data_IF_646250150668
#
_entry.id   IF_646250150668
#
_cell.length_a   1.000
_cell.length_b   1.000
_cell.length_c   1.000
_cell.angle_alpha   90.00
_cell.angle_beta   90.00
_cell.angle_gamma   90.00
#
_symmetry.space_group_name_H-M   'P 1'
#
loop_
_entity.id
_entity.type
_entity.pdbx_description
1 polymer ?
#
# COMPACT_ATOMS: atom_id res chain seq x y z
N UNK A 1 22.21 10.32 -21.09
CA UNK A 1 21.52 10.77 -21.85
C UNK A 1 20.36 10.33 -21.01
N UNK A 2 19.92 10.72 -19.98
CA UNK A 2 19.38 12.38 -19.65
C UNK A 2 18.17 12.44 -20.22
N UNK A 3 17.16 11.24 -19.91
CA UNK A 3 16.16 11.37 -20.30
C UNK A 3 15.16 12.13 -19.19
N UNK A 4 15.17 13.64 -19.17
CA UNK A 4 14.46 14.05 -17.89
C UNK A 4 13.13 13.74 -17.45
N UNK A 5 12.44 12.92 -16.30
CA UNK A 5 11.63 12.49 -15.63
C UNK A 5 10.35 13.85 -15.45
N UNK A 6 10.48 14.78 -16.06
CA UNK A 6 10.11 16.11 -15.69
C UNK A 6 8.76 16.38 -16.98
N UNK A 7 7.39 15.69 -16.22
CA UNK A 7 6.08 16.48 -16.79
C UNK A 7 4.90 16.28 -15.73
N UNK A 8 5.57 15.72 -14.36
CA UNK A 8 3.95 16.22 -13.91
C UNK A 8 4.95 16.44 -12.88
N UNK A 9 5.03 17.82 -12.67
CA UNK A 9 5.57 18.66 -11.27
C UNK A 9 4.16 18.43 -10.11
N UNK A 10 3.89 17.28 -9.42
CA UNK A 10 3.41 17.16 -8.43
C UNK A 10 3.72 18.35 -7.33
N UNK A 11 2.91 19.52 -6.84
CA UNK A 11 3.46 19.99 -5.72
C UNK A 11 2.93 19.47 -5.06
N UNK A 12 3.81 18.50 -3.53
CA UNK A 12 3.68 17.58 -2.93
C UNK A 12 3.08 18.97 -1.59
N UNK A 13 3.20 20.59 -2.16
CA UNK A 13 2.42 21.50 -0.90
C UNK A 13 1.50 21.75 -0.84
N UNK A 14 0.66 21.41 -2.63
CA UNK A 14 -0.49 22.34 -2.99
C UNK A 14 -1.76 20.78 -2.76
N UNK A 15 -1.04 19.61 -3.34
CA UNK A 15 -1.57 18.43 -3.13
C UNK A 15 -1.19 17.60 -2.38
N UNK A 16 -0.59 17.30 -0.91
CA UNK A 16 0.11 16.19 -0.52
C UNK A 16 -0.45 14.74 -0.64
N UNK A 17 0.72 13.71 -0.64
CA UNK A 17 0.25 12.92 -0.74
C UNK A 17 -0.71 11.90 0.24
N UNK A 18 -1.71 11.36 -0.25
CA UNK A 18 -2.67 10.44 1.04
C UNK A 18 -1.68 9.51 1.24
N UNK A 19 -1.02 8.59 0.75
CA UNK A 19 0.35 7.87 1.52
C UNK A 19 0.77 9.29 2.30
N UNK A 20 -0.02 8.38 3.81
CA UNK A 20 1.34 8.47 4.61
C UNK A 20 2.43 7.59 4.94
N UNK A 21 3.86 8.37 5.34
CA UNK A 21 5.24 7.88 5.35
C UNK A 21 5.09 6.72 6.10
N UNK A 22 4.23 6.36 6.87
CA UNK A 22 4.25 5.18 7.86
C UNK A 22 3.92 3.74 6.83
N UNK A 23 2.98 4.08 5.82
CA UNK A 23 2.51 3.20 4.90
C UNK A 23 3.69 2.75 4.36
N UNK A 24 4.45 3.47 3.97
CA UNK A 24 5.72 3.74 3.02
C UNK A 24 6.98 2.73 3.52
N UNK A 25 6.99 3.10 5.09
CA UNK A 25 8.35 2.17 5.96
C UNK A 25 7.41 1.00 6.15
N UNK A 26 6.04 0.48 6.87
CA UNK A 26 5.39 -0.58 6.62
C UNK A 26 6.24 -1.25 5.85
N UNK A 27 5.87 -1.01 4.52
CA UNK A 27 6.26 -1.86 3.36
C UNK A 27 7.98 -2.38 2.88
N UNK A 28 8.78 -1.42 3.33
CA UNK A 28 10.02 -1.53 3.30
C UNK A 28 10.41 -2.25 4.82
N UNK A 29 9.61 -2.41 6.37
CA UNK A 29 9.51 -3.37 7.32
C UNK A 29 9.19 -4.76 6.82
N UNK A 30 8.06 -4.78 6.64
CA UNK A 30 8.09 -6.23 5.35
C UNK A 30 9.02 -6.86 4.42
N UNK A 31 9.77 -5.54 3.72
CA UNK A 31 10.57 -6.18 2.56
C UNK A 31 11.90 -6.72 3.37
N UNK A 32 12.27 -5.86 4.43
CA UNK A 32 13.40 -6.60 5.73
C UNK A 32 12.98 -7.64 6.73
N UNK A 33 11.94 -7.97 6.57
CA UNK A 33 11.29 -9.38 7.53
C UNK A 33 11.49 -10.60 6.55
N UNK A 34 11.57 -10.38 4.92
CA UNK A 34 11.80 -11.37 4.43
C UNK A 34 10.17 -11.97 4.13
N UNK A 35 9.90 -13.33 3.95
CA UNK A 35 9.12 -14.23 3.57
C UNK A 35 8.20 -14.62 4.82
N UNK A 36 7.07 -14.26 4.49
CA UNK A 36 6.07 -14.85 5.58
C UNK A 36 5.76 -16.46 5.05
N UNK A 37 5.82 -17.43 6.51
CA UNK A 37 5.80 -18.87 6.45
C UNK A 37 4.04 -18.61 6.80
N UNK A 38 3.73 -20.19 6.47
CA UNK A 38 2.27 -20.40 6.77
C UNK A 38 1.89 -20.84 8.28
N UNK A 39 2.94 -21.25 9.05
CA UNK A 39 2.95 -21.59 10.54
C UNK A 39 2.94 -20.16 11.05
N UNK A 40 3.63 -19.14 10.55
CA UNK A 40 3.52 -17.93 11.12
C UNK A 40 1.75 -17.09 10.95
N UNK A 41 0.75 -17.62 10.37
CA UNK A 41 -0.33 -16.93 10.36
C UNK A 41 -1.13 -17.16 11.42
N UNK A 42 -1.72 -16.52 11.83
CA UNK A 42 -3.21 -16.46 12.40
C UNK A 42 -4.35 -17.55 11.56
N UNK A 43 -4.72 -18.32 12.63
CA UNK A 43 -5.95 -19.23 11.95
C UNK A 43 -7.24 -18.54 12.73
N UNK A 44 -7.17 -17.99 13.96
CA UNK A 44 -8.26 -17.06 14.50
C UNK A 44 -8.32 -16.16 15.19
N UNK A 45 -7.98 -14.92 14.38
CA UNK A 45 -8.15 -13.97 15.05
C UNK A 45 -9.12 -12.63 14.58
N UNK A 46 -10.19 -12.13 15.88
CA UNK A 46 -11.03 -10.91 16.00
C UNK A 46 -10.65 -9.59 16.04
N UNK A 47 -9.86 -8.71 15.12
CA UNK A 47 -9.79 -7.48 14.72
C UNK A 47 -10.64 -6.89 15.58
N UNK A 48 -11.75 -6.63 15.83
CA UNK A 48 -12.62 -6.14 16.37
C UNK A 48 -12.62 -5.82 18.08
N UNK A 49 -12.20 -7.05 18.28
CA UNK A 49 -12.22 -7.85 19.78
C UNK A 49 -10.25 -7.27 20.53
N UNK A 50 -9.79 -7.40 19.77
CA UNK A 50 -8.21 -6.99 20.12
C UNK A 50 -7.81 -5.42 20.15
N UNK A 51 -7.48 -5.42 21.21
CA UNK A 51 -6.22 -4.30 21.78
C UNK A 51 -5.34 -4.37 22.20
N UNK A 52 -4.05 -2.89 22.29
CA UNK A 52 -3.42 -3.40 22.67
C UNK A 52 -3.15 -3.51 24.33
N UNK A 53 -4.15 -3.81 24.93
CA UNK A 53 -4.91 -4.18 26.52
C UNK A 53 -4.99 -5.79 26.53
N UNK A 54 -5.29 -6.36 25.27
CA UNK A 54 -5.01 -8.12 25.43
C UNK A 54 -3.47 -8.33 24.93
N UNK A 55 -3.27 -9.62 25.33
CA UNK A 55 -2.20 -10.48 25.03
C UNK A 55 -1.89 -10.70 23.84
N UNK A 56 -0.66 -10.39 23.28
CA UNK A 56 0.25 -10.94 21.97
C UNK A 56 -0.68 -11.88 21.75
N UNK A 57 -2.04 -11.99 19.99
CA UNK A 57 -2.20 -13.02 19.26
C UNK A 57 -1.06 -14.43 19.32
N UNK A 58 0.11 -13.78 18.58
CA UNK A 58 1.04 -14.74 18.42
C UNK A 58 1.53 -15.38 19.42
N UNK A 59 1.64 -14.79 20.29
CA UNK A 59 2.11 -15.47 21.98
C UNK A 59 1.34 -16.03 22.29
N UNK A 60 -0.18 -15.78 22.06
CA UNK A 60 -1.49 -16.99 22.82
C UNK A 60 -1.60 -18.27 21.83
N UNK A 61 -0.99 -17.25 21.10
CA UNK A 61 -1.47 -19.09 19.52
C UNK A 61 -0.04 -20.53 19.57
N UNK A 62 1.11 -19.59 20.62
CA UNK A 62 2.20 -20.01 20.07
C UNK A 62 2.99 -20.30 18.88
N UNK A 63 2.36 -19.36 17.62
CA UNK A 63 3.31 -19.26 16.58
C UNK A 63 4.51 -18.07 16.54
N UNK A 64 5.31 -18.24 15.55
CA UNK A 64 6.30 -17.42 15.80
C UNK A 64 5.75 -16.15 15.05
N UNK A 65 5.74 -15.28 15.41
CA UNK A 65 5.52 -13.37 14.86
C UNK A 65 6.41 -13.23 13.75
N UNK A 66 5.90 -12.78 12.61
CA UNK A 66 6.67 -12.58 11.37
C UNK A 66 7.75 -11.64 11.70
N UNK A 67 8.87 -11.40 11.29
CA UNK A 67 10.05 -10.37 11.32
C UNK A 67 9.54 -8.66 11.51
N UNK A 68 8.99 -8.76 9.77
CA UNK A 68 8.25 -7.42 8.98
C UNK A 68 7.08 -7.35 9.92
N UNK A 69 6.38 -7.97 10.54
CA UNK A 69 5.33 -7.23 11.47
C UNK A 69 6.12 -6.88 13.17
N UNK A 70 6.89 -7.47 13.67
CA UNK A 70 7.75 -6.94 14.40
C UNK A 70 8.66 -5.26 14.16
N UNK A 71 8.98 -5.45 12.80
CA UNK A 71 9.52 -3.90 12.14
C UNK A 71 8.49 -3.25 12.27
N UNK A 72 6.95 -3.30 11.60
CA UNK A 72 6.30 -2.41 11.70
C UNK A 72 5.38 -2.17 12.86
N UNK A 73 5.29 -2.99 13.77
CA UNK A 73 4.92 -2.40 14.84
C UNK A 73 5.62 -1.06 15.74
N UNK A 74 6.99 -1.86 16.09
CA UNK A 74 8.00 -0.46 16.08
C UNK A 74 8.35 0.85 15.52
N UNK A 75 7.81 0.95 14.13
CA UNK A 75 8.20 1.92 13.54
C UNK A 75 6.79 2.43 13.95
N UNK A 76 5.60 2.20 14.22
CA UNK A 76 4.31 2.34 14.49
C UNK A 76 4.76 3.81 15.80
N UNK A 77 5.14 2.51 16.35
CA UNK A 77 5.82 2.86 17.97
C UNK A 77 7.04 4.59 17.89
N UNK A 78 7.80 4.19 16.76
CA UNK A 78 8.86 5.34 17.07
C UNK A 78 8.13 6.60 15.97
N UNK A 79 7.49 6.43 14.86
CA UNK A 79 6.75 7.38 14.35
C UNK A 79 5.64 8.37 15.12
N UNK A 80 5.30 7.55 16.22
CA UNK A 80 4.48 7.93 16.79
C UNK A 80 5.05 8.65 18.48
N UNK A 81 6.23 8.41 18.66
CA UNK A 81 7.30 9.54 19.29
C UNK A 81 8.15 10.50 18.76
N UNK A 82 8.18 10.59 17.09
CA UNK A 82 8.92 11.43 16.94
C UNK A 82 7.86 12.58 15.82
N UNK A 83 6.55 12.01 16.02
CA UNK A 83 4.94 12.77 16.05
C UNK A 83 5.03 13.83 16.87
N UNK A 84 5.42 14.08 17.93
CA UNK A 84 4.98 14.24 19.42
C UNK A 84 5.70 15.59 19.01
N UNK A 85 6.81 16.32 18.66
CA UNK A 85 7.23 17.31 18.60
C UNK A 85 6.81 17.82 17.96
N UNK A 86 6.56 17.53 16.75
CA UNK A 86 5.54 18.49 15.70
C UNK A 86 4.21 19.21 16.52
N UNK A 87 3.30 18.25 17.15
CA UNK A 87 2.32 18.99 18.08
C UNK A 87 2.45 19.97 19.26
N UNK A 88 3.70 20.32 19.67
CA UNK A 88 4.22 20.89 20.13
C UNK A 88 4.78 22.31 20.09
N UNK A 89 5.18 22.26 18.57
CA UNK A 89 5.04 23.84 17.97
C UNK A 89 4.17 23.84 16.73
N UNK A 90 3.09 23.57 16.32
CA UNK A 90 2.17 23.52 15.47
C UNK A 90 1.98 24.74 14.71
N UNK A 91 2.09 25.88 15.60
CA UNK A 91 2.15 27.00 15.17
C UNK A 91 3.15 27.56 14.24
N UNK A 92 4.25 26.83 14.58
CA UNK A 92 6.23 27.26 13.68
C UNK A 92 6.04 26.60 12.35
N UNK A 93 5.49 27.27 11.17
CA UNK A 93 5.73 26.79 9.75
C UNK A 93 7.31 26.47 9.60
N UNK A 94 8.26 26.59 10.13
CA UNK A 94 9.50 26.48 10.32
C UNK A 94 9.99 25.11 10.53
N UNK A 95 9.26 24.50 11.62
CA UNK A 95 8.70 23.19 12.46
C UNK A 95 8.71 22.47 11.59
N UNK A 96 7.24 22.51 11.05
CA UNK A 96 6.20 22.10 9.83
C UNK A 96 6.57 21.76 8.78
N UNK A 97 7.82 22.97 8.35
CA UNK A 97 8.70 21.89 7.00
C UNK A 97 9.35 20.83 7.40
N UNK A 98 9.83 20.70 8.53
CA UNK A 98 10.57 19.35 8.72
C UNK A 98 10.08 18.43 8.85
N UNK A 99 8.12 18.93 8.76
CA UNK A 99 7.86 17.31 8.85
C UNK A 99 6.86 16.35 7.92
N UNK A 100 6.78 15.59 8.01
CA UNK A 100 6.38 14.72 7.23
C UNK A 100 4.86 15.50 6.63
N UNK A 101 4.64 15.61 4.92
CA UNK A 101 4.06 17.09 4.00
C UNK A 101 2.85 16.45 4.57
N UNK A 102 2.09 15.36 4.98
CA UNK A 102 0.92 14.77 5.73
C UNK A 102 0.55 15.72 6.78
N UNK A 103 1.41 14.95 7.80
CA UNK A 103 1.38 15.65 9.40
C UNK A 103 1.59 16.99 8.94
N UNK A 104 2.09 17.82 8.35
CA UNK A 104 2.45 19.20 8.56
C UNK A 104 1.14 20.12 7.84
N UNK A 105 0.44 19.13 6.84
CA UNK A 105 -1.11 19.70 6.39
C UNK A 105 -1.50 19.41 7.01
N UNK A 106 -1.90 18.54 8.00
CA UNK A 106 -3.27 18.36 8.96
C UNK A 106 -2.59 19.05 9.90
N UNK A 107 -1.79 19.46 10.77
CA UNK A 107 -1.21 20.65 11.70
C UNK A 107 -1.90 22.11 11.44
N UNK A 108 -1.81 22.26 9.91
CA UNK A 108 -1.66 23.59 9.41
C UNK A 108 -3.36 23.51 9.31
N UNK A 109 -4.12 22.34 9.04
CA UNK A 109 -5.49 22.37 9.35
C UNK A 109 -6.30 22.66 10.51
N UNK A 110 -5.83 22.29 11.68
CA UNK A 110 -5.51 22.40 12.95
C UNK A 110 -5.57 23.70 13.70
N UNK A 111 -4.26 24.62 13.31
CA UNK A 111 -4.51 25.70 13.65
C UNK A 111 -5.74 26.92 12.78
N UNK A 112 -6.06 26.40 11.29
CA UNK A 112 -6.91 26.91 10.70
C UNK A 112 -8.38 26.26 11.41
N UNK A 113 -8.52 25.77 12.09
CA UNK A 113 -9.91 25.54 12.93
C UNK A 113 -10.70 26.53 13.82
N UNK A 114 -12.20 26.32 13.95
CA UNK A 114 -12.64 27.20 14.79
C UNK A 114 -12.26 27.67 16.70
N UNK A 115 -12.04 26.40 16.92
CA UNK A 115 -10.50 26.31 17.86
C UNK A 115 -9.86 25.14 18.21
N UNK A 116 -8.30 25.60 17.48
CA UNK A 116 -7.35 25.07 17.09
C UNK A 116 -7.21 24.18 18.63
N UNK A 117 -6.95 24.68 19.67
CA UNK A 117 -7.01 23.47 20.89
C UNK A 117 -7.08 22.24 20.84
N UNK A 118 -8.54 22.10 20.70
CA UNK A 118 -9.31 21.26 20.33
C UNK A 118 -9.34 20.20 19.24
N UNK A 119 -8.56 20.97 17.83
CA UNK A 119 -8.64 20.21 16.93
C UNK A 119 -7.46 19.49 17.30
N UNK A 120 -6.43 20.50 17.63
CA UNK A 120 -4.72 19.75 17.96
C UNK A 120 -4.99 18.51 18.88
N UNK A 121 -5.92 18.62 19.60
CA UNK A 121 -5.83 17.68 20.56
C UNK A 121 -6.75 16.33 20.46
N UNK A 122 -7.79 16.52 19.16
CA UNK A 122 -8.06 15.53 18.83
C UNK A 122 -7.29 14.96 17.40
N UNK A 123 -6.26 15.58 17.08
CA UNK A 123 -5.60 15.10 15.90
C UNK A 123 -4.78 13.70 16.81
N UNK A 124 -3.75 15.03 17.48
CA UNK A 124 -2.97 13.78 18.13
C UNK A 124 -3.73 12.39 18.88
N UNK A 125 -5.02 12.88 19.74
CA UNK A 125 -5.87 11.75 19.87
C UNK A 125 -5.78 10.42 18.85
N UNK A 126 -6.24 10.53 17.84
CA UNK A 126 -6.35 10.09 16.88
C UNK A 126 -4.74 9.16 16.03
N UNK A 127 -4.22 10.17 16.01
CA UNK A 127 -2.65 9.54 15.43
C UNK A 127 -2.02 8.64 16.68
N UNK A 128 -2.16 9.20 18.11
CA UNK A 128 -2.08 7.80 18.92
C UNK A 128 -3.02 6.68 18.78
N UNK A 129 -4.24 6.76 18.73
CA UNK A 129 -5.02 5.49 18.20
C UNK A 129 -5.11 4.81 16.88
N UNK A 130 -4.17 5.45 15.89
CA UNK A 130 -3.60 5.08 14.41
C UNK A 130 -2.10 3.89 15.11
N UNK A 131 -1.57 4.18 15.85
CA UNK A 131 0.00 3.66 16.00
C UNK A 131 -0.35 2.68 16.89
N UNK A 132 -1.12 3.02 18.22
CA UNK A 132 -1.13 1.73 18.92
C UNK A 132 -2.15 0.78 19.03
N UNK A 133 -3.39 0.97 18.48
CA UNK A 133 -4.28 0.24 18.11
C UNK A 133 -4.53 0.23 16.25
N UNK A 134 -4.84 0.92 16.11
CA UNK A 134 -5.20 0.75 14.41
C UNK A 134 -5.18 0.17 13.56
N UNK A 135 -3.49 0.68 13.27
CA UNK A 135 -2.64 -0.07 12.53
C UNK A 135 -2.04 -1.43 12.71
N UNK A 136 -1.90 -1.79 14.03
CA UNK A 136 -1.17 -2.76 14.10
C UNK A 136 -2.71 -3.97 14.18
N UNK A 137 -3.13 -3.65 15.07
CA UNK A 137 -4.21 -4.85 15.58
C UNK A 137 -5.58 -5.03 14.55
N UNK A 138 -6.30 -3.98 13.75
CA UNK A 138 -6.81 -3.61 13.19
C UNK A 138 -6.42 -4.34 11.63
N UNK A 139 -5.34 -3.81 11.14
CA UNK A 139 -4.94 -3.68 10.04
C UNK A 139 -4.07 -4.76 9.94
N UNK A 140 -2.53 -4.68 10.03
CA UNK A 140 -1.56 -5.85 9.95
C UNK A 140 -2.05 -6.93 10.77
N UNK A 141 -2.53 -7.42 11.68
CA UNK A 141 -2.91 -8.63 11.99
C UNK A 141 -4.15 -9.48 11.44
N UNK A 142 -4.93 -8.45 11.19
CA UNK A 142 -6.24 -8.79 9.91
C UNK A 142 -6.00 -9.27 8.74
N UNK A 143 -4.77 -8.77 8.10
CA UNK A 143 -4.21 -9.60 6.93
C UNK A 143 -3.41 -10.26 7.14
N UNK A 144 -2.39 -10.43 8.28
CA UNK A 144 -1.69 -11.56 8.53
C UNK A 144 -2.41 -12.50 9.00
N UNK A 145 -3.69 -13.50 8.46
CA UNK A 145 -4.07 -14.45 8.75
C UNK A 145 -4.52 -15.76 7.82
N UNK A 146 -4.46 -16.67 8.16
CA UNK A 146 -4.36 -17.48 7.01
C UNK A 146 -6.04 -17.41 6.09
N UNK A 147 -6.88 -16.85 6.62
CA UNK A 147 -8.24 -16.48 5.77
C UNK A 147 -7.74 -15.16 5.16
N UNK A 148 -6.68 -14.70 5.41
CA UNK A 148 -6.75 -13.57 4.30
C UNK A 148 -4.96 -13.48 3.50
N UNK A 149 -4.07 -13.06 3.83
CA UNK A 149 -2.90 -13.33 3.11
C UNK A 149 -2.61 -14.86 3.14
N UNK A 150 -3.06 -15.85 3.75
CA UNK A 150 -2.87 -17.50 3.45
C UNK A 150 -3.66 -17.51 2.21
N UNK A 151 -4.89 -17.11 1.45
CA UNK A 151 -5.20 -17.30 0.57
C UNK A 151 -4.41 -17.15 -0.56
N UNK A 152 -3.45 -16.39 -0.42
CA UNK A 152 -2.84 -16.11 -1.59
C UNK A 152 -1.99 -17.53 -1.62
N UNK A 153 -1.55 -18.57 -1.07
CA UNK A 153 -0.34 -19.19 -1.24
C UNK A 153 -0.99 -20.49 -2.17
N UNK A 154 -2.51 -20.37 -2.22
CA UNK A 154 -2.94 -21.56 -2.69
C UNK A 154 -2.29 -23.16 -2.82
N UNK A 155 -3.25 -24.30 -3.32
CA UNK A 155 -2.65 -25.48 -2.79
C UNK A 155 -1.77 -26.18 -2.95
N UNK A 156 -0.66 -26.08 -3.74
CA UNK A 156 0.43 -25.85 -4.09
C UNK A 156 1.95 -25.18 -3.53
N UNK A 157 1.57 -24.49 -2.74
CA UNK A 157 2.74 -23.86 -1.76
C UNK A 157 2.89 -24.22 -1.01
N UNK A 158 4.66 -24.80 -0.82
CA UNK A 158 4.69 -25.39 0.61
C UNK A 158 4.46 -24.18 1.67
N UNK A 159 5.72 -25.00 2.92
CA UNK A 159 5.34 -24.43 4.28
C UNK A 159 6.36 -22.79 4.00
N UNK A 160 7.09 -22.41 3.30
CA UNK A 160 7.80 -21.11 2.79
C UNK A 160 7.48 -20.86 1.34
N UNK A 161 6.50 -20.13 0.78
CA UNK A 161 6.56 -19.93 -0.30
C UNK A 161 7.34 -18.81 -0.86
N UNK A 162 8.38 -18.40 -1.89
CA UNK A 162 9.54 -17.74 -1.86
C UNK A 162 8.56 -16.82 -3.09
N UNK A 163 9.17 -16.17 -3.81
CA UNK A 163 8.56 -15.02 -4.62
C UNK A 163 8.19 -15.83 -6.27
N UNK A 164 8.84 -16.79 -6.19
CA UNK A 164 8.55 -17.61 -7.18
C UNK A 164 7.20 -18.03 -7.13
N UNK A 165 7.39 -18.99 -6.08
CA UNK A 165 6.07 -19.73 -5.81
C UNK A 165 4.78 -18.65 -5.66
N UNK A 166 4.58 -17.65 -5.14
CA UNK A 166 4.13 -16.73 -5.26
C UNK A 166 3.42 -16.08 -6.09
N UNK A 167 4.19 -16.29 -7.19
CA UNK A 167 4.27 -15.16 -8.19
C UNK A 167 3.37 -16.19 -9.60
N UNK A 168 4.26 -17.73 -9.52
CA UNK A 168 3.34 -18.56 -10.38
C UNK A 168 1.95 -18.88 -10.24
N UNK A 169 1.06 -18.05 -8.81
CA UNK A 169 -0.08 -18.95 -8.78
C UNK A 169 -0.70 -17.03 -8.55
N UNK A 170 0.03 -15.97 -8.08
CA UNK A 170 -0.37 -14.35 -8.37
C UNK A 170 0.10 -13.58 -9.46
N UNK A 171 -0.07 -13.43 -10.22
CA UNK A 171 0.54 -12.92 -11.48
C UNK A 171 0.42 -11.41 -11.65
N UNK A 172 1.93 -10.91 -11.67
CA UNK A 172 1.90 -9.66 -11.64
C UNK A 172 1.80 -8.87 -13.19
N UNK A 173 0.38 -8.09 -13.78
CA UNK A 173 0.51 -8.60 -15.34
C UNK A 173 0.65 -7.16 -15.68
N UNK A 174 1.94 -6.82 -17.14
CA UNK A 174 1.53 -5.60 -17.37
C UNK A 174 0.53 -5.54 -18.28
N UNK A 175 0.23 -4.50 -18.00
CA UNK A 175 -1.37 -4.33 -19.14
C UNK A 175 -1.81 -2.85 -19.14
N UNK A 176 -2.38 -2.36 -20.21
CA UNK A 176 -2.96 -1.16 -21.09
C UNK A 176 -4.13 -0.82 -20.17
N UNK A 177 -4.38 -0.08 -19.14
CA UNK A 177 -6.14 -0.14 -18.85
C UNK A 177 -6.55 1.08 -19.41
N UNK A 178 -7.70 1.23 -20.07
CA UNK A 178 -8.73 2.09 -20.45
C UNK A 178 -9.08 2.58 -19.92
N UNK A 179 -9.71 3.91 -19.80
CA UNK A 179 -10.88 4.49 -19.20
C UNK A 179 -12.14 3.79 -20.38
N UNK A 180 -13.29 4.82 -19.25
CA UNK A 180 -14.70 4.18 -19.57
C UNK A 180 -15.04 4.84 -21.05
N UNK A 181 -14.50 4.91 -22.13
CA UNK A 181 -14.87 5.56 -23.48
C UNK A 181 -14.99 4.24 -24.02
N UNK A 182 -15.85 4.65 -25.13
CA UNK A 182 -16.31 3.78 -26.71
C UNK A 182 -15.06 2.62 -26.92
N UNK A 183 -14.12 3.11 -26.62
CA UNK A 183 -13.01 2.00 -27.14
C UNK A 183 -12.40 0.90 -26.72
N UNK A 184 -13.30 -0.06 -27.35
CA UNK A 184 -13.29 -1.58 -26.75
C UNK A 184 -11.66 -2.17 -26.91
N UNK A 185 -11.48 -2.86 -25.64
CA UNK A 185 -10.39 -3.16 -25.47
C UNK A 185 -9.36 -3.47 -27.25
N UNK A 186 -9.88 -4.81 -27.72
CA UNK A 186 -9.70 -4.93 -28.94
C UNK A 186 -9.38 -4.23 -29.95
N UNK A 187 -10.66 -3.26 -29.70
CA UNK A 187 -10.27 -2.12 -31.08
C UNK A 187 -8.82 -1.18 -30.90
N UNK A 188 -8.53 -0.80 -29.53
CA UNK A 188 -7.73 -0.02 -29.00
C UNK A 188 -6.44 -0.98 -29.48
N UNK A 189 -6.49 -2.36 -28.97
CA UNK A 189 -4.85 -3.41 -29.02
C UNK A 189 -4.92 -3.53 -30.77
N UNK A 190 -5.73 -3.54 -31.18
CA UNK A 190 -5.23 -3.58 -32.98
C UNK A 190 -4.69 -2.15 -33.23
N UNK A 191 -5.67 -1.11 -32.79
CA UNK A 191 -4.61 0.30 -33.38
C UNK A 191 -3.14 0.24 -33.35
N UNK A 192 -3.03 -0.42 -31.74
CA UNK A 192 -1.53 0.08 -31.24
C UNK A 192 -0.61 -1.47 -31.57
N UNK A 193 -1.56 -2.14 -32.43
CA UNK A 193 0.00 -3.54 -32.45
C UNK A 193 -0.17 -4.20 -30.91
N UNK A 194 -0.90 -4.44 -29.96
CA UNK A 194 -0.83 -4.68 -28.95
C UNK A 194 -1.86 -6.42 -29.11
N UNK A 195 -1.22 -7.33 -27.69
CA UNK A 195 -2.31 -8.60 -27.54
C UNK A 195 -3.33 -8.00 -27.16
N UNK A 196 -4.46 -8.42 -27.30
CA UNK A 196 -6.07 -7.58 -26.81
C UNK A 196 -5.89 -8.14 -25.05
N UNK A 197 -5.53 -9.32 -24.47
CA UNK A 197 -5.43 -9.81 -23.26
C UNK A 197 -4.64 -9.14 -22.89
N UNK A 198 -4.09 -7.96 -23.13
CA UNK A 198 -3.21 -7.19 -21.81
C UNK A 198 -3.85 -6.17 -22.06
N UNK A 199 -5.17 -5.92 -22.65
CA UNK A 199 -5.63 -4.44 -22.82
C UNK A 199 -6.88 -4.74 -21.73
N UNK A 200 -7.58 -4.11 -21.04
CA UNK A 200 -8.14 -4.37 -20.27
C UNK A 200 -8.88 -3.00 -19.74
N UNK A 201 -10.35 -2.61 -19.80
CA UNK A 201 -10.99 -1.15 -19.24
C UNK A 201 -10.96 -1.16 -17.78
N UNK A 202 -11.04 -0.02 -17.23
CA UNK A 202 -10.77 0.14 -15.86
C UNK A 202 -12.25 -0.23 -15.42
N UNK A 203 -13.41 -0.07 -15.97
CA UNK A 203 -14.50 -0.80 -15.46
C UNK A 203 -14.55 -2.64 -15.33
N UNK A 204 -13.49 -3.35 -16.04
CA UNK A 204 -13.36 -4.67 -16.03
C UNK A 204 -12.18 -5.10 -14.83
N UNK A 205 -11.87 -4.32 -14.11
CA UNK A 205 -11.11 -4.82 -12.92
C UNK A 205 -12.10 -5.05 -11.40
N UNK A 206 -11.25 -5.56 -10.87
CA UNK A 206 -12.35 -6.09 -9.50
C UNK A 206 -12.36 -4.42 -8.75
N UNK A 207 -11.65 -3.45 -8.74
CA UNK A 207 -12.15 -2.33 -8.07
C UNK A 207 -13.25 -1.54 -8.58
N UNK A 208 -13.55 -1.58 -9.30
CA UNK A 208 -14.73 -1.05 -10.53
C UNK A 208 -15.75 -0.75 -9.57
N UNK A 209 -17.07 -1.71 -9.02
CA UNK A 209 -17.97 -1.40 -8.79
C UNK A 209 -18.06 -0.75 -7.25
N UNK A 210 -16.65 -0.53 -6.28
CA UNK A 210 -16.09 0.08 -5.14
C UNK A 210 -16.41 1.31 -5.17
N UNK A 211 -17.20 2.15 -4.57
CA UNK A 211 -17.23 3.04 -4.21
C UNK A 211 -16.28 3.61 -3.66
N UNK A 212 -15.73 2.82 -2.64
CA UNK A 212 -14.29 3.19 -1.52
C UNK A 212 -12.95 3.26 -2.52
N UNK A 213 -13.09 2.18 -3.59
CA UNK A 213 -12.06 1.65 -4.10
C UNK A 213 -11.90 3.19 -5.38
N UNK A 214 -10.07 3.21 -5.19
CA UNK A 214 -9.47 4.58 -6.03
C UNK A 214 -9.28 4.00 -7.42
N UNK A 215 -9.41 4.76 -8.21
CA UNK A 215 -9.38 4.76 -9.75
C UNK A 215 -8.13 5.53 -10.10
N UNK A 216 -7.15 4.73 -11.20
CA UNK A 216 -6.04 5.81 -11.44
C UNK A 216 -5.87 7.34 -12.26
N UNK A 217 -7.30 7.90 -12.24
CA UNK A 217 -7.63 9.50 -12.61
C UNK A 217 -7.71 9.88 -11.23
N UNK A 218 -7.78 9.53 -9.83
CA UNK A 218 -7.68 9.93 -8.53
C UNK A 218 -6.73 9.81 -8.40
N UNK A 219 -5.34 9.65 -8.73
CA UNK A 219 -3.69 9.74 -8.49
C UNK A 219 -3.55 10.43 -9.61
N UNK A 220 -3.83 11.20 -10.46
CA UNK A 220 -3.55 11.79 -11.65
C UNK A 220 -2.63 11.44 -12.73
N UNK A 221 -3.60 9.79 -12.56
CA UNK A 221 -2.98 8.78 -13.96
C UNK A 221 -3.98 9.16 -15.29
N UNK A 222 -3.48 9.61 -16.48
CA UNK A 222 -4.36 9.53 -17.50
C UNK A 222 -4.77 8.39 -18.50
N UNK A 223 -6.05 7.89 -18.62
CA UNK A 223 -6.28 6.65 -19.21
C UNK A 223 -6.31 6.78 -20.62
N UNK A 224 -5.74 6.15 -21.80
CA UNK A 224 -5.26 4.72 -21.32
C UNK A 224 -3.80 5.02 -20.59
N UNK A 225 -3.37 4.25 -19.62
CA UNK A 225 -2.08 4.16 -19.57
C UNK A 225 -1.74 2.70 -19.23
N UNK A 226 -0.06 2.43 -19.29
CA UNK A 226 0.36 1.03 -18.83
C UNK A 226 0.59 0.83 -17.41
N UNK A 227 -0.29 -0.10 -16.58
CA UNK A 227 -0.15 -0.14 -15.16
C UNK A 227 0.32 -1.54 -15.11
N UNK A 228 0.97 -1.86 -13.72
CA UNK A 228 0.99 -3.21 -13.15
C UNK A 228 -0.31 -3.87 -12.47
N UNK A 229 -0.88 -4.67 -13.22
CA UNK A 229 -2.15 -5.42 -12.56
C UNK A 229 -2.08 -6.82 -11.86
N UNK A 230 -2.02 -6.80 -10.31
CA UNK A 230 -2.08 -7.96 -10.14
C UNK A 230 -3.38 -8.91 -10.48
N UNK A 231 -3.30 -10.15 -10.58
CA UNK A 231 -3.95 -11.22 -10.61
C UNK A 231 -4.00 -12.29 -9.93
N UNK A 232 -4.56 -12.37 -8.94
CA UNK A 232 -4.48 -13.31 -7.39
C UNK A 232 -5.80 -14.52 -7.71
N UNK A 233 -4.91 -15.59 -6.91
CA UNK A 233 -5.82 -16.54 -7.20
C UNK A 233 -7.38 -16.73 -6.94
N UNK A 234 -7.44 -15.75 -5.69
CA UNK A 234 -8.94 -15.44 -5.05
C UNK A 234 -9.74 -15.08 -5.96
N UNK A 235 -8.99 -14.64 -7.36
CA UNK A 235 -10.00 -14.01 -8.37
C UNK A 235 -9.87 -12.89 -8.66
N UNK A 236 -9.88 -11.74 -7.83
CA UNK A 236 -9.25 -10.30 -8.05
C UNK A 236 -8.43 -10.12 -8.90
N UNK A 237 -8.70 -8.92 -9.56
CA UNK A 237 -7.75 -8.16 -10.05
C UNK A 237 -7.57 -6.68 -10.17
N UNK A 238 -6.10 -6.28 -9.16
CA UNK A 238 -6.40 -4.79 -8.50
C UNK A 238 -5.16 -4.40 -9.56
N UNK A 239 -5.40 -2.96 -10.05
CA UNK A 239 -3.96 -1.91 -10.21
C UNK A 239 -3.17 -1.78 -9.26
N UNK A 240 -2.06 -1.93 -9.14
CA UNK A 240 -0.68 -1.37 -8.87
C UNK A 240 -0.70 -0.10 -9.23
N UNK A 241 -1.68 1.33 -8.89
CA UNK A 241 -1.35 2.53 -9.25
C UNK A 241 0.06 3.39 -8.69
N UNK A 242 0.77 3.69 -9.45
CA UNK A 242 1.81 4.90 -9.65
C UNK A 242 1.09 5.95 -8.42
N UNK A 243 2.27 6.53 -7.22
CA UNK A 243 1.29 7.32 -6.40
C UNK A 243 2.79 7.60 -5.81
N UNK A 244 2.69 9.26 -5.68
CA UNK A 244 4.71 9.87 -5.43
C UNK A 244 5.42 8.61 -5.80
N UNK A 245 6.13 8.35 -5.12
CA UNK A 245 7.45 7.08 -5.22
C UNK A 245 7.59 5.76 -5.23
N UNK A 246 6.28 5.55 -5.17
CA UNK A 246 5.90 4.11 -5.09
C UNK A 246 4.68 3.76 -5.87
N UNK A 247 4.18 2.26 -5.55
CA UNK A 247 2.67 2.26 -5.83
C UNK A 247 2.00 1.55 -4.73
N UNK A 248 0.42 1.73 -5.18
CA UNK A 248 -0.34 1.39 -4.13
C UNK A 248 -1.38 0.43 -5.35
N UNK A 249 -1.83 -0.56 -3.99
CA UNK A 249 -2.88 -1.58 -4.47
C UNK A 249 -4.38 -0.92 -4.35
N UNK A 250 -5.08 -0.72 -5.40
CA UNK A 250 -6.49 0.05 -5.53
C UNK A 250 -7.74 -1.14 -5.11
N UNK A 251 -7.38 -2.08 -4.06
CA UNK A 251 -8.47 -2.99 -3.35
C UNK A 251 -9.25 -1.95 -2.52
N UNK A 252 -10.79 -2.21 -2.75
CA UNK A 252 -11.58 -1.58 -1.92
C UNK A 252 -11.11 -1.78 -0.52
N UNK A 253 -10.55 -2.93 0.37
CA UNK A 253 -10.01 -2.71 1.58
C UNK A 253 -8.91 -1.98 1.74
N UNK A 254 -8.20 -1.74 1.24
CA UNK A 254 -7.21 -0.60 1.24
C UNK A 254 -7.71 0.53 1.68
N UNK A 255 -8.41 1.28 0.90
CA UNK A 255 -8.69 2.28 0.82
C UNK A 255 -10.66 2.67 1.67
N UNK A 256 -10.75 1.97 1.95
CA UNK A 256 -12.20 2.13 3.13
C UNK A 256 -11.67 2.99 4.87
N UNK A 257 -11.02 2.30 4.74
CA UNK A 257 -10.26 3.28 5.90
C UNK A 257 -8.83 3.87 6.28
N UNK A 258 -8.61 5.26 6.30
CA UNK A 258 -7.00 5.76 6.72
C UNK A 258 -6.18 5.30 6.88
N UNK A 259 -6.23 4.40 8.33
CA UNK A 259 -5.39 3.85 8.95
C UNK A 259 -5.30 2.11 8.70
N UNK A 260 -5.74 1.72 7.23
CA UNK A 260 -5.90 0.55 6.30
C UNK A 260 -4.38 1.13 5.59
N UNK A 261 -3.37 0.70 6.45
CA UNK A 261 -2.03 0.93 5.22
C UNK A 261 -0.74 0.16 4.95
N UNK A 262 -1.79 -1.27 4.78
CA UNK A 262 -1.31 -2.59 4.03
C UNK A 262 -2.80 -3.21 3.54
N UNK A 263 -2.59 -3.61 2.21
CA UNK A 263 -3.30 -4.70 2.19
C UNK A 263 -3.00 -6.15 1.58
N UNK A 264 -3.32 -7.13 2.17
CA UNK A 264 -2.82 -8.54 1.12
C UNK A 264 -1.65 -8.04 0.26
N UNK A 265 -2.17 -8.17 -0.88
CA UNK A 265 -1.40 -7.98 -2.49
C UNK A 265 -0.47 -6.94 -2.23
N UNK A 266 -0.72 -5.96 -1.27
CA UNK A 266 0.60 -5.20 -1.00
C UNK A 266 1.40 -5.60 -0.21
N UNK A 267 1.18 -6.58 0.85
CA UNK A 267 2.30 -7.67 1.18
C UNK A 267 2.94 -8.83 0.58
N UNK A 268 1.93 -9.25 -0.99
CA UNK A 268 2.54 -10.21 -1.92
C UNK A 268 4.06 -9.27 -2.47
N UNK A 269 3.32 -7.92 -3.11
CA UNK A 269 4.38 -7.34 -3.25
C UNK A 269 5.56 -7.04 -2.78
N UNK A 270 5.46 -6.96 -1.50
CA UNK A 270 6.67 -6.34 -0.60
C UNK A 270 7.55 -7.77 0.08
N UNK A 271 7.12 -8.99 -0.53
CA UNK A 271 7.75 -10.48 -0.30
C UNK A 271 8.31 -10.29 -1.45
N UNK A 272 7.35 -10.32 -2.84
CA UNK A 272 8.36 -10.29 -4.06
C UNK A 272 9.16 -9.45 -3.88
N UNK A 273 9.35 -8.56 -3.72
CA UNK A 273 10.32 -7.27 -3.78
C UNK A 273 11.61 -7.62 -2.92
N UNK A 274 11.69 -8.19 -1.60
CA UNK A 274 12.09 -8.51 -0.77
C UNK A 274 13.22 -9.60 -1.54
N UNK A 275 12.48 -10.91 -1.90
CA UNK A 275 13.18 -12.08 -2.59
C UNK A 275 14.00 -11.72 -3.71
N UNK A 276 13.08 -10.71 -4.60
CA UNK A 276 14.04 -10.18 -6.02
C UNK A 276 15.17 -9.35 -5.13
N UNK A 277 15.29 -8.69 -4.36
CA UNK A 277 16.47 -7.75 -3.62
C UNK A 277 16.10 -6.55 -4.43
N UNK A 278 14.99 -6.44 -4.48
CA UNK A 278 14.55 -4.85 -5.72
C UNK A 278 13.28 -4.11 -5.29
N UNK A 279 13.56 -2.81 -5.34
CA UNK A 279 12.38 -1.87 -4.92
C UNK A 279 11.61 -2.08 -6.49
N UNK A 280 11.78 -2.41 -7.50
CA UNK A 280 10.51 -2.60 -8.89
C UNK A 280 9.95 -3.84 -8.33
N UNK A 281 9.30 -4.25 -8.49
CA UNK A 281 8.36 -5.23 -9.12
C UNK A 281 8.76 -6.52 -10.39
N UNK A 282 8.61 -6.96 -10.69
CA UNK A 282 8.50 -7.71 -11.80
C UNK A 282 7.62 -8.23 -12.52
N UNK A 283 7.52 -7.48 -13.67
CA UNK A 283 6.63 -8.20 -15.04
C UNK A 283 6.58 -10.03 -15.36
N UNK A 284 5.70 -10.38 -14.73
CA UNK A 284 5.43 -12.08 -14.54
C UNK A 284 4.72 -12.33 -15.73
N UNK A 285 4.08 -11.72 -16.92
CA UNK A 285 3.27 -11.76 -17.66
C UNK A 285 2.59 -10.55 -18.60
N UNK A 286 2.98 -10.39 -19.71
CA UNK A 286 2.01 -8.96 -20.22
C UNK A 286 3.46 -8.00 -20.76
N UNK A 287 2.56 -6.92 -21.34
CA UNK A 287 3.54 -5.73 -21.83
C UNK A 287 4.70 -5.50 -20.92
N UNK A 288 5.53 -4.82 -21.39
CA UNK A 288 6.90 -4.13 -20.62
C UNK A 288 6.02 -3.38 -20.52
N UNK A 289 6.44 -2.35 -19.17
CA UNK A 289 5.80 -1.07 -18.76
C UNK A 289 6.67 -0.05 -18.26
N UNK A 290 6.70 0.91 -18.17
CA UNK A 290 7.48 1.84 -17.36
C UNK A 290 8.02 1.57 -16.01
N UNK A 291 9.30 1.70 -15.70
CA UNK A 291 9.83 1.93 -14.31
C UNK A 291 8.84 2.22 -13.01
N UNK A 292 8.25 3.71 -13.82
CA UNK A 292 7.25 4.59 -12.71
C UNK A 292 6.16 3.63 -12.32
N UNK A 293 5.58 3.15 -13.19
CA UNK A 293 4.41 1.63 -12.86
C UNK A 293 4.84 0.47 -12.42
N UNK A 294 6.22 0.72 -11.88
CA UNK A 294 7.31 -0.79 -11.20
C UNK A 294 7.33 -0.40 -9.73
N UNK A 295 8.05 0.77 -9.89
CA UNK A 295 8.49 1.11 -8.31
C UNK A 295 7.90 0.47 -7.62
N UNK A 296 8.20 0.12 -6.59
CA UNK A 296 6.99 -0.41 -5.40
C UNK A 296 7.02 0.40 -4.31
N UNK A 297 8.35 0.93 -3.83
CA UNK A 297 8.72 2.16 -2.79
C UNK A 297 9.81 2.92 -3.28
N UNK A 298 9.67 3.98 -2.35
CA UNK A 298 11.12 4.97 -3.23
C UNK A 298 12.40 4.57 -2.35
N UNK A 299 12.89 4.48 -3.44
CA UNK A 299 14.93 4.81 -2.95
C UNK A 299 14.85 5.39 -1.73
N UNK A 300 14.50 6.87 -1.38
CA UNK A 300 14.73 7.86 -0.38
C UNK A 300 14.83 7.31 0.58
N UNK A 301 14.16 6.20 1.32
CA UNK A 301 13.80 5.87 2.32
C UNK A 301 14.99 4.96 3.38
N UNK A 302 16.22 4.57 2.92
CA UNK A 302 17.53 4.27 3.70
C UNK A 302 17.80 5.20 4.61
N UNK A 303 18.14 4.11 5.57
CA UNK A 303 18.40 4.95 7.05
C UNK A 303 19.72 5.68 7.20
#
# INVERSE_FOLDING_TARGET
>A
MGGTDALHDYDVEIDPPAIEPVEHRIRLDFMAGGPIRRDQLLEKYNSWKGGPENADPWKQSGKTKPDGLKYAEETCLRTFKEEERYYDFFEDDQVLSEAPAFLAHRLRQCRSATDPEEALHSERKRRANWYRKLIPWLNLYQVLKESSYGTLFGSSAGPQPNAEALTRQNTLVGMVVLGDDDQTPSKYARSHNLPAKYVIREADLSCSESSVAVRPSEFGIELPAPLLVGKYTTGGRYPLIPWSDGLVCSCPYKHDQPWRVLCKHELLAAVVASDQNSIFLPVTKGLEIPHRARRFVSPDFSD
#
